data_IF_410622667287
#
_entry.id   IF_410622667287
#
_cell.length_a   1.000
_cell.length_b   1.000
_cell.length_c   1.000
_cell.angle_alpha   90.00
_cell.angle_beta   90.00
_cell.angle_gamma   90.00
#
_symmetry.space_group_name_H-M   'P 1'
#
loop_
_entity.id
_entity.type
_entity.pdbx_description
1 polymer ?
#
# COMPACT_ATOMS: atom_id res chain seq x y z
N UNK A 1 -25.32 28.29 -10.88
CA UNK A 1 -25.48 26.99 -11.57
C UNK A 1 -24.21 26.37 -11.54
N UNK A 2 -24.05 25.19 -11.52
CA UNK A 2 -22.87 24.43 -11.31
C UNK A 2 -23.23 23.11 -12.20
N UNK A 3 -21.78 22.33 -13.35
CA UNK A 3 -22.31 21.92 -13.78
C UNK A 3 -22.71 20.09 -13.03
N UNK A 4 -23.24 19.44 -13.34
CA UNK A 4 -23.48 18.70 -12.56
C UNK A 4 -24.73 17.12 -13.07
N UNK A 5 -24.29 15.95 -12.80
CA UNK A 5 -25.53 15.10 -13.17
C UNK A 5 -26.52 14.75 -12.24
N UNK A 6 -27.68 14.74 -12.99
CA UNK A 6 -29.10 14.49 -11.92
C UNK A 6 -29.38 13.05 -11.33
N UNK A 7 -28.48 12.83 -10.42
CA UNK A 7 -28.42 11.49 -9.92
C UNK A 7 -29.88 10.87 -9.33
N UNK A 8 -30.62 11.69 -8.82
CA UNK A 8 -32.10 11.49 -8.64
C UNK A 8 -33.54 12.57 -8.78
N UNK A 9 -34.27 12.16 -10.09
CA UNK A 9 -35.46 12.83 -10.06
C UNK A 9 -36.52 12.51 -8.68
N UNK A 10 -36.88 13.13 -7.79
CA UNK A 10 -37.81 13.20 -7.10
C UNK A 10 -39.42 13.71 -6.98
N UNK A 11 -39.45 14.16 -8.21
CA UNK A 11 -40.77 14.84 -8.82
C UNK A 11 -40.86 14.89 -10.38
N UNK A 12 -42.42 14.06 -10.11
CA UNK A 12 -43.10 14.12 -11.71
C UNK A 12 -43.72 15.42 -12.00
N UNK A 13 -43.99 15.61 -12.92
CA UNK A 13 -45.29 16.47 -13.51
C UNK A 13 -46.51 16.03 -12.27
N UNK A 14 -47.17 17.26 -11.46
CA UNK A 14 -48.36 16.44 -11.29
C UNK A 14 -48.44 16.52 -9.70
N UNK A 15 -47.53 16.67 -8.90
CA UNK A 15 -47.09 16.20 -7.45
C UNK A 15 -46.98 17.32 -6.96
N UNK A 16 -47.64 17.42 -5.44
CA UNK A 16 -47.63 18.32 -4.82
C UNK A 16 -46.11 18.43 -3.73
N UNK A 17 -45.55 19.31 -4.19
CA UNK A 17 -44.11 19.50 -3.50
C UNK A 17 -44.40 20.35 -2.26
N UNK A 18 -44.16 19.58 -0.97
CA UNK A 18 -43.51 19.91 0.11
C UNK A 18 -42.62 21.25 0.36
N UNK A 19 -42.29 22.00 1.11
CA UNK A 19 -41.30 22.82 1.65
C UNK A 19 -40.75 21.75 2.46
N UNK A 20 -39.31 21.69 2.03
CA UNK A 20 -37.76 20.83 2.29
C UNK A 20 -37.95 19.64 1.58
N UNK A 21 -38.66 19.66 0.32
CA UNK A 21 -38.34 18.42 0.00
C UNK A 21 -37.03 18.27 -1.19
N UNK A 22 -35.99 17.64 -1.22
CA UNK A 22 -34.91 18.12 -2.33
C UNK A 22 -35.68 17.14 -3.34
N UNK A 23 -35.47 18.34 -4.77
CA UNK A 23 -36.66 18.35 -5.91
C UNK A 23 -35.05 17.23 -7.21
N UNK A 24 -33.84 17.50 -6.90
CA UNK A 24 -33.12 17.07 -7.32
C UNK A 24 -31.67 16.86 -6.61
N UNK A 25 -30.99 15.89 -6.98
CA UNK A 25 -29.67 15.58 -6.27
C UNK A 25 -28.44 16.02 -7.22
N UNK A 26 -28.01 17.34 -7.73
CA UNK A 26 -27.01 17.27 -8.57
C UNK A 26 -25.47 16.59 -7.96
N UNK A 27 -25.05 15.96 -8.59
CA UNK A 27 -23.35 15.31 -8.33
C UNK A 27 -22.81 15.56 -9.49
N UNK A 28 -21.56 17.00 -9.49
CA UNK A 28 -20.51 17.27 -9.89
C UNK A 28 -19.69 15.84 -9.75
N UNK A 29 -19.61 15.20 -11.37
CA UNK A 29 -18.63 13.99 -11.71
C UNK A 29 -17.08 14.17 -11.77
N UNK A 30 -16.86 15.68 -12.22
CA UNK A 30 -15.12 16.08 -12.61
C UNK A 30 -14.13 15.86 -11.44
N UNK A 31 -14.91 15.58 -10.49
CA UNK A 31 -13.86 15.01 -9.15
C UNK A 31 -14.71 14.20 -8.56
N UNK A 32 -14.15 12.70 -8.23
CA UNK A 32 -14.78 11.36 -7.78
C UNK A 32 -14.04 11.23 -6.63
N UNK A 33 -14.83 10.61 -5.56
CA UNK A 33 -14.26 10.18 -4.52
C UNK A 33 -14.28 8.23 -5.01
N UNK A 34 -13.04 7.49 -4.62
CA UNK A 34 -13.38 6.22 -3.91
C UNK A 34 -13.54 5.99 -2.76
N UNK A 35 -14.40 5.04 -2.18
CA UNK A 35 -14.22 5.06 -0.88
C UNK A 35 -14.13 3.44 -0.65
N UNK A 36 -12.81 3.54 0.16
CA UNK A 36 -12.13 2.05 0.37
C UNK A 36 -12.40 1.84 1.97
N UNK A 37 -12.73 0.99 2.59
CA UNK A 37 -12.62 0.31 3.83
C UNK A 37 -11.41 -0.73 3.81
N UNK A 38 -10.50 0.29 4.78
CA UNK A 38 -8.82 -0.51 5.48
C UNK A 38 -9.19 -0.89 6.50
N UNK A 39 -8.88 -2.45 6.91
CA UNK A 39 -8.66 -3.06 7.80
C UNK A 39 -7.90 -2.24 9.44
N UNK A 40 -8.64 -2.16 10.24
CA UNK A 40 -7.82 -1.27 11.48
C UNK A 40 -6.58 -1.72 12.05
N UNK A 41 -5.52 -3.38 11.33
CA UNK A 41 -4.12 -3.42 11.61
C UNK A 41 -3.40 -2.78 10.56
N UNK A 42 -4.42 -2.18 8.72
CA UNK A 42 -3.40 -1.51 7.89
C UNK A 42 -3.78 -0.35 8.24
N UNK A 43 -4.65 0.73 8.83
CA UNK A 43 -4.92 2.06 8.51
C UNK A 43 -3.45 2.47 9.22
N UNK A 44 -3.02 1.85 10.01
CA UNK A 44 -1.75 2.66 10.46
C UNK A 44 -0.67 3.18 9.14
N UNK A 45 -0.38 2.23 8.06
CA UNK A 45 0.38 2.40 6.71
C UNK A 45 -0.23 3.23 6.12
N UNK A 46 -2.02 3.56 5.90
CA UNK A 46 -2.44 4.33 5.17
C UNK A 46 -1.88 6.19 5.72
N UNK A 47 -1.78 6.74 4.75
CA UNK A 47 -0.97 7.81 4.80
C UNK A 47 -1.81 8.89 4.18
N UNK A 48 -2.14 10.52 4.30
CA UNK A 48 -2.82 11.20 3.37
C UNK A 48 -1.83 11.75 2.66
N UNK A 49 -2.21 11.78 1.37
CA UNK A 49 -1.24 12.21 0.11
C UNK A 49 -0.80 10.85 -0.58
N UNK A 50 -0.73 9.75 0.07
CA UNK A 50 -0.21 8.98 -0.58
C UNK A 50 -1.14 8.48 -1.88
N UNK A 51 -0.34 7.80 -2.52
CA UNK A 51 -0.31 7.72 -4.24
C UNK A 51 -1.27 5.92 -4.02
N UNK A 52 -2.52 6.11 -4.90
CA UNK A 52 -3.49 5.49 -5.04
C UNK A 52 -3.59 4.84 -6.16
N UNK A 53 -3.74 3.76 -7.14
CA UNK A 53 -3.54 2.82 -8.13
C UNK A 53 -5.12 2.88 -8.07
N UNK A 54 -6.16 2.81 -8.93
CA UNK A 54 -7.63 2.48 -8.50
C UNK A 54 -8.60 1.57 -10.48
N UNK A 55 -8.41 0.54 -10.18
CA UNK A 55 -8.73 -0.02 -11.56
C UNK A 55 -10.02 -0.24 -11.01
N UNK A 56 -10.76 -0.01 -12.42
CA UNK A 56 -12.07 -0.29 -12.07
C UNK A 56 -12.46 -1.50 -13.18
N UNK A 57 -13.24 -2.48 -12.77
CA UNK A 57 -13.63 -3.36 -13.69
C UNK A 57 -14.83 -3.40 -14.56
N UNK A 58 -15.72 -2.06 -14.10
CA UNK A 58 -16.38 -2.08 -15.44
C UNK A 58 -16.17 -1.14 -16.58
N UNK A 59 -14.89 -0.73 -16.65
CA UNK A 59 -14.77 -0.06 -17.58
C UNK A 59 -12.97 -0.48 -18.21
N UNK A 60 -13.39 -2.23 -18.39
CA UNK A 60 -12.12 -3.39 -18.98
C UNK A 60 -10.90 -3.35 -18.14
N UNK A 61 -10.89 -3.06 -16.79
CA UNK A 61 -9.69 -2.81 -15.91
C UNK A 61 -9.11 -1.49 -16.74
N UNK A 62 -9.78 -0.54 -16.61
CA UNK A 62 -9.07 0.81 -16.70
C UNK A 62 -8.27 1.30 -15.40
N UNK A 63 -7.11 1.89 -15.10
CA UNK A 63 -6.46 2.16 -14.49
C UNK A 63 -6.70 3.55 -14.25
N UNK A 64 -6.80 4.28 -12.93
CA UNK A 64 -6.56 5.62 -12.40
C UNK A 64 -6.15 6.15 -11.25
N UNK A 65 -4.87 7.12 -11.48
CA UNK A 65 -4.58 7.46 -10.29
C UNK A 65 -5.25 8.30 -9.13
N UNK A 66 -4.79 8.46 -7.99
CA UNK A 66 -5.81 9.24 -7.24
C UNK A 66 -4.64 9.40 -6.12
N UNK A 67 -5.22 10.44 -5.37
CA UNK A 67 -4.47 10.33 -3.51
C UNK A 67 -5.64 10.07 -2.34
N UNK A 68 -4.85 9.91 -1.84
CA UNK A 68 -5.51 9.58 -0.19
C UNK A 68 -5.86 11.13 0.44
N UNK A 69 -7.33 11.75 0.05
CA UNK A 69 -7.61 13.42 0.41
C UNK A 69 -8.22 13.03 2.22
N UNK A 70 -8.38 11.70 2.76
CA UNK A 70 -9.56 11.74 4.00
C UNK A 70 -9.10 10.46 4.44
N UNK A 71 -8.26 10.22 5.44
CA UNK A 71 -8.77 9.05 6.35
C UNK A 71 -9.50 9.23 7.80
N UNK A 72 -10.60 8.32 7.84
CA UNK A 72 -11.82 7.82 8.66
C UNK A 72 -10.91 7.85 9.98
N UNK A 73 -11.58 8.67 11.17
CA UNK A 73 -11.16 8.98 12.16
C UNK A 73 -12.08 7.84 13.36
N UNK A 74 -13.20 7.50 12.40
CA UNK A 74 -14.01 6.10 13.35
C UNK A 74 -13.98 4.94 12.80
N UNK A 75 -13.44 3.98 13.41
CA UNK A 75 -14.05 2.44 12.62
C UNK A 75 -15.11 2.38 12.72
N UNK A 76 -15.78 0.97 11.70
CA UNK A 76 -16.89 0.91 11.53
C UNK A 76 -17.06 -0.26 12.31
N UNK A 77 -17.90 -0.35 13.64
CA UNK A 77 -18.07 -1.34 14.74
C UNK A 77 -18.52 -2.58 13.99
N UNK A 78 -18.88 -2.76 13.16
CA UNK A 78 -19.41 -3.84 12.62
C UNK A 78 -18.25 -4.74 11.48
N UNK A 79 -17.58 -3.92 11.01
CA UNK A 79 -16.81 -4.39 9.78
C UNK A 79 -15.28 -4.39 10.72
N UNK A 80 -15.22 -3.82 11.40
CA UNK A 80 -13.59 -3.20 12.04
C UNK A 80 -12.94 -2.66 11.33
N UNK A 81 -13.15 -1.74 10.34
CA UNK A 81 -12.44 -1.08 9.16
C UNK A 81 -13.25 0.74 9.60
N UNK A 82 -12.21 1.03 8.68
CA UNK A 82 -11.81 2.52 8.76
C UNK A 82 -12.10 3.04 7.57
N UNK A 83 -12.88 3.90 7.13
CA UNK A 83 -13.65 4.67 5.63
C UNK A 83 -12.07 5.19 5.60
N UNK A 84 -11.44 4.82 3.92
CA UNK A 84 -10.77 6.29 3.42
C UNK A 84 -11.35 7.06 2.08
N UNK A 85 -10.75 7.54 1.71
CA UNK A 85 -11.43 8.46 0.32
C UNK A 85 -9.93 8.82 -0.43
N UNK A 86 -10.21 7.95 -1.39
CA UNK A 86 -8.95 8.52 -2.87
C UNK A 86 -9.83 9.51 -3.27
N UNK A 87 -9.43 10.96 -3.76
CA UNK A 87 -9.55 11.74 -5.18
C UNK A 87 -8.91 11.52 -6.22
N UNK A 88 -9.80 11.26 -7.01
CA UNK A 88 -9.41 10.93 -8.51
C UNK A 88 -9.95 12.23 -9.42
N UNK A 89 -9.13 12.54 -10.60
CA UNK A 89 -10.20 13.73 -11.47
C UNK A 89 -10.29 12.83 -12.52
N UNK A 90 -11.62 13.33 -12.60
CA UNK A 90 -12.35 12.40 -13.91
C UNK A 90 -12.81 13.52 -14.81
N UNK A 91 -12.09 13.98 -15.62
CA UNK A 91 -12.07 15.04 -16.78
C UNK A 91 -13.10 14.68 -17.91
N UNK A 92 -12.95 13.21 -18.00
CA UNK A 92 -13.91 12.53 -18.71
C UNK A 92 -14.97 12.10 -18.90
N UNK A 93 -15.56 12.46 -17.65
CA UNK A 93 -16.69 11.39 -16.69
C UNK A 93 -16.93 10.29 -16.91
N UNK A 94 -15.51 9.48 -16.99
CA UNK A 94 -15.96 8.19 -17.78
C UNK A 94 -16.00 7.24 -15.87
N UNK A 95 -15.84 8.05 -14.92
CA UNK A 95 -15.62 7.46 -13.69
C UNK A 95 -17.68 7.23 -12.94
N UNK A 96 -18.12 6.76 -12.94
CA UNK A 96 -19.73 6.95 -12.24
C UNK A 96 -19.81 6.29 -11.13
N UNK A 97 -20.57 6.88 -9.64
CA UNK A 97 -20.83 7.27 -8.93
C UNK A 97 -21.47 5.50 -9.31
N UNK A 98 -21.18 5.06 -7.90
CA UNK A 98 -21.34 3.34 -7.75
C UNK A 98 -20.77 2.14 -8.30
N UNK A 99 -19.77 2.53 -8.93
CA UNK A 99 -18.88 1.81 -9.67
C UNK A 99 -17.76 0.81 -8.70
N UNK A 100 -17.79 -0.47 -8.68
CA UNK A 100 -17.06 -1.32 -8.05
C UNK A 100 -15.62 -0.84 -8.41
N UNK A 101 -14.81 -1.11 -7.81
CA UNK A 101 -13.22 -0.70 -8.29
C UNK A 101 -11.76 -1.46 -7.10
N UNK A 102 -11.30 -1.23 -7.32
CA UNK A 102 -10.11 -2.36 -7.19
C UNK A 102 -9.34 -0.88 -6.43
N UNK A 103 -8.48 -1.20 -5.26
CA UNK A 103 -7.16 0.40 -4.95
C UNK A 103 -6.27 -0.34 -4.44
N UNK A 104 -5.16 -0.27 -5.16
CA UNK A 104 -3.68 -0.65 -4.38
C UNK A 104 -3.38 0.55 -4.24
N UNK A 105 -3.11 0.82 -2.90
CA UNK A 105 -2.04 1.90 -2.64
C UNK A 105 -0.74 1.36 -2.27
N UNK A 106 0.46 2.55 -3.28
CA UNK A 106 1.47 2.04 -2.92
C UNK A 106 2.30 2.22 -1.57
N UNK A 107 3.03 1.32 -0.95
CA UNK A 107 3.66 0.86 0.35
C UNK A 107 4.93 2.53 0.22
N UNK A 108 4.70 2.96 1.46
CA UNK A 108 5.63 4.39 1.47
C UNK A 108 6.96 3.64 1.46
N UNK A 109 7.61 4.07 0.36
CA UNK A 109 8.84 4.28 -0.38
C UNK A 109 9.81 4.68 0.56
N UNK A 110 9.64 5.57 1.83
CA UNK A 110 10.35 6.85 2.63
C UNK A 110 11.12 5.89 3.68
N UNK A 111 10.82 4.41 3.68
CA UNK A 111 11.65 4.36 4.31
C UNK A 111 12.56 3.26 3.49
N UNK A 112 14.02 3.05 3.44
CA UNK A 112 14.67 2.50 2.23
C UNK A 112 14.90 1.16 3.08
N UNK A 113 14.01 0.55 2.52
CA UNK A 113 14.15 -1.06 3.08
C UNK A 113 14.58 -1.82 2.29
N UNK A 114 15.54 -2.59 3.46
CA UNK A 114 16.86 -3.44 2.66
C UNK A 114 15.95 -4.09 2.92
N UNK A 115 15.67 -5.38 1.29
CA UNK A 115 14.83 -6.41 0.89
C UNK A 115 16.12 -7.58 1.03
N UNK A 116 16.06 -8.13 1.87
CA UNK A 116 17.12 -9.74 1.57
C UNK A 116 16.36 -10.90 0.89
N UNK A 117 16.74 -12.01 0.33
CA UNK A 117 16.57 -13.21 -0.04
C UNK A 117 16.43 -13.78 1.05
N UNK A 118 14.97 -14.36 1.59
CA UNK A 118 14.51 -15.07 2.76
C UNK A 118 15.67 -16.04 2.71
N UNK A 119 16.19 -16.92 1.86
CA UNK A 119 17.09 -18.27 2.05
C UNK A 119 18.30 -17.97 2.76
N UNK A 120 19.00 -16.06 2.90
CA UNK A 120 19.66 -15.35 3.65
C UNK A 120 19.98 -15.28 4.76
N UNK A 121 18.53 -15.33 5.57
CA UNK A 121 18.10 -14.92 6.59
C UNK A 121 18.10 -16.11 7.52
N UNK A 122 19.08 -16.76 8.55
CA UNK A 122 19.14 -17.54 9.42
C UNK A 122 18.86 -17.22 10.61
N UNK A 123 18.26 -18.39 11.53
CA UNK A 123 17.98 -18.08 12.86
C UNK A 123 19.01 -18.53 13.77
N UNK A 124 19.40 -17.86 14.67
CA UNK A 124 19.83 -18.29 15.97
C UNK A 124 19.59 -19.20 16.78
N UNK A 125 20.83 -20.30 17.41
CA UNK A 125 19.70 -20.94 18.78
C UNK A 125 18.73 -20.50 20.11
N UNK A 126 18.93 -19.24 19.90
CA UNK A 126 18.17 -17.95 20.81
C UNK A 126 17.17 -18.07 20.22
N UNK A 127 17.01 -17.87 19.17
CA UNK A 127 15.69 -17.75 18.28
C UNK A 127 15.82 -16.48 16.93
N UNK A 128 17.10 -15.76 17.91
CA UNK A 128 17.17 -14.38 17.13
C UNK A 128 17.77 -14.18 15.13
N UNK A 129 17.10 -13.29 14.27
CA UNK A 129 17.62 -13.51 13.16
C UNK A 129 18.56 -12.82 13.12
N UNK A 130 19.65 -13.93 12.17
CA UNK A 130 20.67 -13.07 11.79
C UNK A 130 21.05 -13.05 10.19
N UNK A 131 22.17 -12.72 9.54
CA UNK A 131 22.81 -12.41 7.88
C UNK A 131 24.05 -13.07 8.84
N UNK A 132 24.68 -13.36 7.17
CA UNK A 132 26.24 -13.47 7.07
C UNK A 132 26.72 -11.76 6.35
N UNK A 133 27.19 -11.21 6.61
CA UNK A 133 28.02 -10.43 5.98
C UNK A 133 29.71 -10.55 5.21
N UNK A 134 29.90 -10.50 4.20
CA UNK A 134 30.91 -10.14 3.92
C UNK A 134 31.84 -8.92 3.99
N UNK A 135 32.38 -9.12 5.44
CA UNK A 135 33.31 -7.55 5.44
C UNK A 135 34.97 -7.70 5.10
N UNK A 136 34.92 -7.62 3.29
CA UNK A 136 36.47 -8.31 2.88
C UNK A 136 36.86 -9.26 2.54
N UNK A 137 37.70 -10.27 2.74
CA UNK A 137 37.64 -11.31 3.00
C UNK A 137 37.13 -12.57 4.43
N UNK A 138 36.33 -11.73 5.45
CA UNK A 138 36.04 -12.84 6.29
C UNK A 138 34.26 -12.12 6.62
N UNK A 139 33.66 -13.50 6.94
CA UNK A 139 32.25 -13.54 7.33
C UNK A 139 32.20 -13.11 9.07
N UNK A 140 31.11 -12.48 8.58
CA UNK A 140 30.79 -11.74 10.08
C UNK A 140 29.10 -11.85 10.26
N UNK A 141 29.03 -12.12 11.53
CA UNK A 141 27.59 -12.36 11.69
C UNK A 141 26.73 -11.05 12.42
N UNK A 142 25.63 -10.69 11.58
CA UNK A 142 25.02 -9.18 11.95
C UNK A 142 23.90 -9.98 12.12
N UNK A 143 23.12 -9.82 13.72
CA UNK A 143 21.93 -9.79 14.08
C UNK A 143 20.85 -8.89 13.58
N UNK A 144 19.76 -9.26 12.57
CA UNK A 144 19.08 -8.08 12.21
C UNK A 144 17.62 -8.58 12.71
N UNK A 145 16.78 -7.52 12.52
CA UNK A 145 15.30 -7.49 12.68
C UNK A 145 14.62 -7.16 11.31
N UNK A 146 13.98 -8.16 11.13
CA UNK A 146 13.25 -8.39 9.93
C UNK A 146 11.84 -7.53 10.25
N UNK A 147 10.87 -6.81 9.13
CA UNK A 147 10.07 -6.99 8.99
C UNK A 147 8.82 -7.94 7.96
N UNK A 148 8.16 -7.29 6.83
CA UNK A 148 7.17 -7.97 6.28
C UNK A 148 7.75 -8.69 5.05
N UNK A 149 7.05 -9.50 5.00
CA UNK A 149 7.57 -10.68 3.21
C UNK A 149 7.07 -9.34 2.30
N UNK A 150 7.71 -9.23 1.09
CA UNK A 150 7.61 -8.68 -0.17
C UNK A 150 8.17 -9.65 -1.23
N UNK A 151 7.41 -9.10 -2.43
CA UNK A 151 7.16 -10.42 -3.76
C UNK A 151 9.14 -10.15 -4.01
N UNK A 152 10.53 -9.98 -3.42
CA UNK A 152 11.81 -10.03 -3.58
C UNK A 152 12.26 -10.50 -2.51
N UNK A 153 11.74 -11.01 -1.27
CA UNK A 153 12.69 -11.41 -0.24
C UNK A 153 12.21 -10.68 1.59
N UNK A 154 12.33 -11.01 2.45
CA UNK A 154 11.92 -10.43 3.82
C UNK A 154 13.02 -9.12 3.65
N UNK A 155 12.20 -8.27 4.05
CA UNK A 155 11.91 -6.50 4.71
C UNK A 155 13.20 -6.49 5.94
N UNK A 156 14.29 -6.04 6.02
CA UNK A 156 15.43 -6.03 7.10
C UNK A 156 15.14 -4.42 7.13
N UNK A 157 14.48 -4.46 8.78
CA UNK A 157 14.18 -3.08 9.23
C UNK A 157 15.26 -2.31 10.39
N UNK A 158 16.42 -3.17 10.71
CA UNK A 158 17.32 -2.94 11.56
C UNK A 158 18.65 -3.65 11.25
N UNK A 159 19.63 -3.49 11.25
CA UNK A 159 20.65 -4.15 11.62
C UNK A 159 21.78 -4.42 10.29
N UNK A 160 20.81 -3.53 9.54
CA UNK A 160 21.88 -3.56 7.85
C UNK A 160 22.29 -2.03 7.88
N UNK A 161 23.11 -1.69 6.55
CA UNK A 161 23.69 -0.16 6.36
C UNK A 161 24.02 -0.84 4.39
N UNK A 162 23.33 0.56 3.96
CA UNK A 162 24.02 0.84 2.77
C UNK A 162 24.96 0.84 2.12
N UNK A 163 25.09 -0.44 1.27
CA UNK A 163 27.12 -1.33 0.75
C UNK A 163 26.95 -2.21 1.58
N UNK A 164 26.50 -3.15 2.67
CA UNK A 164 26.73 -4.13 2.92
C UNK A 164 26.46 -5.79 2.55
N UNK A 165 27.79 -6.43 2.24
CA UNK A 165 27.63 -7.45 1.02
C UNK A 165 27.13 -8.62 1.92
N UNK A 166 25.90 -9.17 1.42
CA UNK A 166 25.10 -10.53 2.44
C UNK A 166 25.48 -11.64 1.71
N UNK A 167 26.21 -12.55 2.40
CA UNK A 167 26.34 -14.18 1.70
C UNK A 167 25.16 -14.33 1.46
N UNK A 168 24.31 -14.88 0.55
CA UNK A 168 23.52 -15.52 0.23
C UNK A 168 23.52 -17.04 -0.34
N UNK A 169 24.97 -17.46 -0.86
CA UNK A 169 25.33 -18.79 -0.81
C UNK A 169 26.12 -18.95 -0.46
N UNK A 170 26.18 -20.43 0.59
CA UNK A 170 27.44 -20.95 0.55
C UNK A 170 27.49 -20.73 2.29
N UNK A 171 26.39 -19.87 3.07
CA UNK A 171 26.66 -19.84 3.97
C UNK A 171 26.37 -20.76 5.60
N UNK A 172 26.04 -21.96 5.05
CA UNK A 172 25.93 -23.04 5.45
C UNK A 172 27.30 -23.56 6.10
N UNK A 173 28.38 -23.27 4.99
CA UNK A 173 29.69 -23.85 5.63
C UNK A 173 30.86 -22.60 6.35
N UNK A 174 30.00 -21.55 7.29
CA UNK A 174 30.30 -20.28 7.31
C UNK A 174 29.97 -20.29 8.68
N UNK A 175 31.05 -19.81 9.12
CA UNK A 175 31.02 -19.36 10.75
C UNK A 175 31.85 -17.96 10.91
N UNK A 176 31.60 -17.41 12.10
CA UNK A 176 32.06 -16.53 12.83
C UNK A 176 33.92 -15.87 12.50
N UNK A 177 34.56 -15.14 11.75
CA UNK A 177 35.90 -14.83 11.35
C UNK A 177 36.24 -16.19 10.29
N UNK A 178 35.78 -16.61 9.69
CA UNK A 178 35.73 -17.48 9.12
C UNK A 178 36.21 -16.84 7.56
N UNK A 179 37.45 -17.18 7.19
CA UNK A 179 38.21 -16.89 5.78
C UNK A 179 36.90 -17.28 5.00
N UNK A 180 36.37 -16.15 3.44
CA UNK A 180 35.48 -16.57 2.32
C UNK A 180 36.29 -15.80 1.42
N UNK A 181 36.15 -15.98 0.18
CA UNK A 181 36.29 -15.84 -1.18
C UNK A 181 34.70 -15.48 -1.33
N UNK A 182 34.69 -14.46 -2.39
CA UNK A 182 34.05 -13.88 -3.25
C UNK A 182 33.64 -14.26 -4.22
N UNK A 183 32.75 -15.22 -5.01
CA UNK A 183 32.73 -16.11 -6.64
C UNK A 183 31.65 -14.58 -7.16
N UNK A 184 30.66 -14.04 -6.89
CA UNK A 184 29.68 -13.21 -7.54
C UNK A 184 29.31 -11.85 -6.32
N UNK A 185 28.25 -11.04 -6.61
CA UNK A 185 27.65 -10.28 -6.49
C UNK A 185 26.07 -10.08 -7.42
N UNK A 186 25.11 -9.85 -6.38
CA UNK A 186 24.22 -9.91 -6.51
C UNK A 186 23.26 -8.42 -6.01
N UNK A 187 23.00 -7.64 -7.03
CA UNK A 187 22.41 -6.40 -6.71
C UNK A 187 20.97 -6.59 -6.28
#
# INVERSE_FOLDING_TARGET
PHDGVIAVRSVEAGSSAMPGMAAFKLVSIDKVNVKISVPENEIGSVQTGQTASVTVSALNNAVFTGKIETKGVAANAMSHTYEAKVGINNPQSKLMPGMVCKVFLAADATTAEMVVPNRAIQISPDGKRFVWLANGNVAKRQFVKTGGLNDNGIVVVEGLSAGDKIIIDGFQKVSENVRIRINGLED
#
